data_IF_305848291467
#
_entry.id   IF_305848291467
#
_cell.length_a   1.000
_cell.length_b   1.000
_cell.length_c   1.000
_cell.angle_alpha   90.00
_cell.angle_beta   90.00
_cell.angle_gamma   90.00
#
_symmetry.space_group_name_H-M   'P 1'
#
loop_
_entity.id
_entity.type
_entity.pdbx_description
1 polymer ?
#
# COMPACT_ATOMS: atom_id res chain seq x y z
N UNK A 1 -16.13 -30.49 53.00
CA UNK A 1 -15.33 -30.14 51.40
C UNK A 1 -16.11 -30.67 50.58
N UNK A 2 -16.38 -29.46 49.61
CA UNK A 2 -17.17 -29.63 48.45
C UNK A 2 -15.68 -29.23 47.92
N UNK A 3 -14.67 -30.28 47.31
CA UNK A 3 -13.70 -30.36 46.48
C UNK A 3 -14.46 -30.25 45.06
N UNK A 4 -14.61 -28.74 44.43
CA UNK A 4 -14.67 -28.60 42.63
C UNK A 4 -13.31 -28.48 42.73
N UNK A 5 -13.26 -29.76 41.85
CA UNK A 5 -12.46 -29.82 41.01
C UNK A 5 -12.88 -29.33 39.76
N UNK A 6 -11.92 -27.84 39.63
CA UNK A 6 -11.89 -27.76 38.31
C UNK A 6 -11.26 -28.15 37.01
N UNK A 7 -12.18 -28.58 36.07
CA UNK A 7 -11.96 -29.87 35.07
C UNK A 7 -11.67 -28.47 34.24
N UNK A 8 -10.34 -27.95 33.95
CA UNK A 8 -10.22 -27.02 32.54
C UNK A 8 -9.74 -28.28 31.59
N UNK A 9 -11.38 -27.56 30.54
CA UNK A 9 -10.70 -28.44 29.48
C UNK A 9 -10.02 -27.91 28.59
N UNK A 10 -8.47 -28.25 28.24
CA UNK A 10 -7.83 -27.48 27.09
C UNK A 10 -8.06 -28.19 25.55
N UNK A 11 -8.20 -27.22 24.87
CA UNK A 11 -8.48 -27.77 23.64
C UNK A 11 -7.47 -27.06 22.56
N UNK A 12 -6.28 -28.16 21.84
CA UNK A 12 -5.49 -27.68 21.12
C UNK A 12 -6.57 -27.82 19.95
N UNK A 13 -5.77 -26.66 19.21
CA UNK A 13 -5.95 -25.97 17.83
C UNK A 13 -4.76 -25.94 16.82
N UNK A 14 -4.64 -27.01 16.21
CA UNK A 14 -3.76 -26.82 15.74
C UNK A 14 -4.01 -26.23 14.20
N UNK A 15 -2.84 -24.76 13.79
CA UNK A 15 -3.00 -23.17 13.23
C UNK A 15 -2.27 -23.37 11.97
N UNK A 16 -1.54 -25.06 11.72
CA UNK A 16 -0.71 -25.09 10.89
C UNK A 16 0.49 -24.65 10.48
N UNK A 17 1.58 -24.37 8.95
CA UNK A 17 2.45 -23.81 9.13
C UNK A 17 2.48 -22.02 9.87
N UNK A 18 2.90 -21.72 10.03
CA UNK A 18 2.66 -20.30 10.97
C UNK A 18 4.16 -18.74 10.06
N UNK A 19 3.72 -18.00 9.75
CA UNK A 19 4.83 -16.86 9.79
C UNK A 19 4.62 -15.39 10.36
N UNK A 20 6.05 -15.13 10.95
CA UNK A 20 5.99 -13.73 11.02
C UNK A 20 4.91 -12.57 10.38
N UNK A 21 3.85 -11.68 10.95
CA UNK A 21 3.91 -10.83 10.29
C UNK A 21 4.24 -9.77 10.12
N UNK A 22 5.49 -9.39 10.29
CA UNK A 22 6.67 -8.62 9.97
C UNK A 22 6.81 -9.04 8.57
N UNK A 23 7.11 -10.20 8.84
CA UNK A 23 7.75 -10.92 7.33
C UNK A 23 6.99 -10.94 6.12
N UNK A 24 5.78 -11.03 6.70
CA UNK A 24 4.96 -10.78 5.75
C UNK A 24 4.82 -9.54 5.20
N UNK A 25 4.78 -8.86 5.80
CA UNK A 25 4.87 -7.23 5.13
C UNK A 25 6.37 -6.62 4.74
N UNK A 26 6.65 -7.45 4.90
CA UNK A 26 8.30 -6.45 4.41
C UNK A 26 8.40 -7.59 2.94
N UNK A 27 7.61 -9.00 2.92
CA UNK A 27 7.39 -9.44 1.20
C UNK A 27 6.82 -9.18 0.65
N UNK A 28 5.75 -8.56 1.14
CA UNK A 28 4.77 -8.02 -0.01
C UNK A 28 5.10 -6.61 -0.09
N UNK A 29 5.52 -5.37 0.52
CA UNK A 29 5.82 -4.34 -0.30
C UNK A 29 7.45 -4.06 -0.71
N UNK A 30 8.07 -5.13 -0.53
CA UNK A 30 9.75 -5.54 -1.27
C UNK A 30 9.37 -5.52 -2.69
N UNK A 31 8.14 -5.96 -3.17
CA UNK A 31 7.43 -6.71 -4.86
C UNK A 31 7.75 -5.09 -5.29
N UNK A 32 6.58 -4.07 -5.08
CA UNK A 32 6.75 -3.04 -5.81
C UNK A 32 7.97 -2.23 -5.60
N UNK A 33 8.54 -2.45 -5.22
CA UNK A 33 10.30 -1.71 -4.85
C UNK A 33 10.82 -2.30 -5.70
N UNK A 34 10.99 -3.05 -6.51
CA UNK A 34 11.60 -4.12 -7.01
C UNK A 34 10.88 -4.08 -8.55
N UNK A 35 9.40 -4.22 -8.66
CA UNK A 35 8.85 -4.19 -10.25
C UNK A 35 9.04 -2.88 -10.66
N UNK A 36 8.63 -2.11 -9.71
CA UNK A 36 8.21 -0.54 -10.46
C UNK A 36 9.53 0.02 -10.86
N UNK A 37 10.56 0.01 -10.55
CA UNK A 37 11.78 0.25 -11.31
C UNK A 37 12.14 -0.66 -12.48
N UNK A 38 12.50 -1.68 -11.92
CA UNK A 38 12.18 -2.74 -13.53
C UNK A 38 11.58 -2.24 -14.97
N UNK A 39 10.27 -2.22 -14.06
CA UNK A 39 8.97 -1.46 -15.63
C UNK A 39 9.07 -0.03 -15.92
N UNK A 40 9.94 0.65 -14.75
CA UNK A 40 10.16 2.53 -15.27
C UNK A 40 11.09 2.28 -15.98
N UNK A 41 12.39 1.55 -16.19
CA UNK A 41 13.40 1.56 -16.67
C UNK A 41 13.20 0.55 -17.96
N UNK A 42 12.65 -0.66 -17.89
CA UNK A 42 12.45 -1.39 -18.92
C UNK A 42 11.77 -0.69 -20.11
N UNK A 43 10.59 -0.21 -19.60
CA UNK A 43 9.52 -0.22 -20.89
C UNK A 43 9.71 1.02 -21.94
N UNK A 44 10.67 2.05 -22.00
CA UNK A 44 11.08 2.43 -22.92
C UNK A 44 11.68 1.55 -24.32
N UNK A 45 12.81 0.77 -23.65
CA UNK A 45 13.41 -0.46 -24.51
C UNK A 45 12.37 -1.44 -25.06
N UNK A 46 11.79 -1.96 -24.20
CA UNK A 46 10.78 -2.51 -24.86
C UNK A 46 9.64 -2.48 -25.59
N UNK A 47 9.29 -1.27 -25.43
CA UNK A 47 7.58 -0.46 -26.56
C UNK A 47 8.29 0.20 -27.49
N UNK A 48 9.97 0.07 -27.55
CA UNK A 48 10.84 0.77 -28.80
C UNK A 48 10.94 -0.59 -29.42
N UNK A 49 11.18 -1.72 -29.26
CA UNK A 49 11.33 -3.08 -29.71
C UNK A 49 10.39 -3.58 -30.57
N UNK A 50 8.96 -3.21 -29.98
CA UNK A 50 7.70 -3.24 -30.78
C UNK A 50 7.47 -2.79 -31.82
N UNK A 51 7.93 -1.08 -31.78
CA UNK A 51 7.83 -0.45 -33.12
C UNK A 51 7.11 0.99 -32.78
N UNK A 52 6.78 0.83 -30.74
CA UNK A 52 6.08 2.45 -30.12
C UNK A 52 7.44 2.47 -29.14
N UNK A 53 8.78 3.55 -29.86
CA UNK A 53 9.56 4.31 -29.28
C UNK A 53 8.68 5.05 -28.05
N UNK A 54 8.77 5.80 -26.98
CA UNK A 54 8.29 6.72 -26.40
C UNK A 54 9.20 7.19 -25.21
N UNK A 55 9.70 8.41 -24.52
CA UNK A 55 9.82 8.66 -23.60
C UNK A 55 9.16 8.95 -22.47
N UNK A 56 9.54 8.55 -21.14
CA UNK A 56 8.75 8.62 -20.04
C UNK A 56 8.22 10.39 -20.03
N UNK A 57 6.55 10.18 -19.48
CA UNK A 57 6.60 12.05 -19.00
C UNK A 57 6.83 12.40 -17.35
N UNK A 58 6.86 13.76 -17.54
CA UNK A 58 6.52 14.08 -16.12
C UNK A 58 5.50 13.69 -15.28
N UNK A 59 4.37 13.43 -15.38
CA UNK A 59 3.13 12.37 -14.76
C UNK A 59 3.64 11.14 -14.65
N UNK A 60 4.43 10.20 -15.30
CA UNK A 60 4.97 8.57 -15.05
C UNK A 60 6.19 9.00 -14.09
N UNK A 61 6.64 10.13 -14.24
CA UNK A 61 8.35 10.09 -13.53
C UNK A 61 7.78 10.46 -12.10
N UNK A 62 6.76 11.40 -11.84
CA UNK A 62 6.32 11.99 -10.72
C UNK A 62 5.64 10.58 -9.85
N UNK A 63 4.52 9.51 -10.73
CA UNK A 63 4.20 8.53 -9.89
C UNK A 63 5.10 7.10 -9.94
N UNK A 64 6.31 7.68 -10.33
CA UNK A 64 7.39 6.38 -10.26
C UNK A 64 7.75 6.86 -8.59
N UNK A 65 8.04 7.85 -8.48
CA UNK A 65 8.80 8.83 -7.15
C UNK A 65 7.73 8.35 -6.59
N UNK A 66 6.37 8.59 -6.29
CA UNK A 66 5.22 8.82 -5.46
C UNK A 66 5.46 6.83 -4.93
N UNK A 67 5.28 6.10 -5.83
CA UNK A 67 5.00 4.98 -5.46
C UNK A 67 6.40 4.36 -4.82
N UNK A 68 7.57 4.64 -5.02
CA UNK A 68 8.80 4.49 -4.78
C UNK A 68 8.58 4.94 -3.33
N UNK A 69 8.50 6.24 -2.91
CA UNK A 69 8.44 7.03 -1.21
C UNK A 69 7.14 6.21 -0.74
N UNK A 70 6.27 5.40 -1.64
CA UNK A 70 5.07 4.82 -0.59
C UNK A 70 5.58 3.62 0.07
N UNK A 71 6.22 2.74 -0.99
CA UNK A 71 6.32 1.39 -0.80
C UNK A 71 7.53 1.62 0.31
N UNK A 72 8.77 2.52 -0.21
CA UNK A 72 10.03 2.55 1.01
C UNK A 72 9.18 3.40 2.31
N UNK A 73 8.18 3.72 2.65
CA UNK A 73 7.67 4.26 3.78
C UNK A 73 6.86 3.38 4.63
N UNK A 74 6.29 2.26 3.95
CA UNK A 74 5.25 1.25 4.12
C UNK A 74 6.64 -0.08 4.72
N UNK A 75 7.94 -0.34 4.24
CA UNK A 75 8.82 -0.87 4.63
C UNK A 75 9.45 -0.47 6.08
N UNK A 76 9.37 0.74 6.19
CA UNK A 76 10.19 1.84 7.60
C UNK A 76 9.35 1.43 8.55
N UNK A 77 8.00 1.63 8.05
CA UNK A 77 6.70 2.06 9.06
C UNK A 77 6.64 0.48 9.81
N UNK A 78 6.60 -0.98 8.56
CA UNK A 78 6.90 -2.05 9.19
C UNK A 78 7.78 -2.72 10.12
N UNK A 79 8.76 -2.33 9.80
CA UNK A 79 10.25 -2.35 10.85
C UNK A 79 10.57 -1.43 12.43
N UNK A 80 9.97 -0.10 12.15
CA UNK A 80 9.90 0.67 13.45
C UNK A 80 8.49 1.20 13.95
N UNK A 81 7.80 1.03 13.38
CA UNK A 81 6.78 1.97 13.64
C UNK A 81 5.24 0.71 14.14
N UNK A 82 5.48 -0.57 12.91
CA UNK A 82 4.53 -1.08 13.20
C UNK A 82 4.08 -2.29 14.53
N UNK A 83 3.22 -2.52 15.75
CA UNK A 83 3.42 -3.30 16.56
C UNK A 83 2.05 -4.23 16.56
N UNK A 84 2.53 -5.33 15.92
CA UNK A 84 1.70 -6.50 15.58
C UNK A 84 1.01 -7.08 17.12
N UNK A 85 -0.10 -7.16 17.47
CA UNK A 85 -1.14 -7.97 18.37
C UNK A 85 -0.97 -9.46 18.33
N UNK A 86 -0.22 -10.25 17.46
CA UNK A 86 -0.17 -11.77 17.33
C UNK A 86 1.24 -11.68 16.44
N UNK A 87 1.76 -12.17 16.79
CA UNK A 87 3.93 -12.88 16.63
C UNK A 87 3.10 -13.39 15.21
N UNK A 88 2.80 -13.72 14.20
CA UNK A 88 2.21 -14.60 13.59
C UNK A 88 1.12 -14.80 13.00
N UNK A 89 1.21 -15.05 11.97
CA UNK A 89 -0.21 -15.75 10.98
C UNK A 89 -0.20 -17.17 10.68
N UNK A 90 -0.99 -17.06 9.39
CA UNK A 90 -1.40 -18.19 8.56
C UNK A 90 -0.24 -18.29 7.49
N UNK A 91 0.36 -19.36 7.22
CA UNK A 91 1.99 -18.45 6.01
C UNK A 91 1.67 -18.90 4.65
N UNK A 92 0.29 -19.15 4.43
CA UNK A 92 -0.33 -18.99 3.16
C UNK A 92 -0.94 -17.47 3.39
N UNK A 93 -1.05 -16.73 4.00
CA UNK A 93 -1.25 -15.43 3.48
C UNK A 93 -0.21 -14.47 2.95
N UNK A 94 1.08 -15.19 3.10
CA UNK A 94 2.36 -14.63 2.44
C UNK A 94 2.02 -14.68 0.78
N UNK A 95 1.75 -15.26 0.12
CA UNK A 95 1.42 -15.67 -1.28
C UNK A 95 -0.01 -14.74 -1.81
N UNK A 96 -0.97 -14.33 -0.51
CA UNK A 96 -2.01 -13.95 -1.05
C UNK A 96 -1.48 -12.35 -1.16
N UNK A 97 -1.72 -11.86 -0.24
CA UNK A 97 -0.75 -10.55 0.08
C UNK A 97 0.41 -10.19 -1.22
N UNK A 98 1.28 -10.83 -1.29
CA UNK A 98 2.59 -10.65 -2.43
C UNK A 98 1.48 -10.52 -3.35
N UNK A 99 0.73 -11.32 -4.08
CA UNK A 99 -0.11 -11.34 -5.11
C UNK A 99 -0.83 -10.04 -4.93
N UNK A 100 -1.50 -9.66 -4.34
CA UNK A 100 -2.17 -8.18 -4.24
C UNK A 100 -1.01 -7.39 -4.40
N UNK A 101 0.11 -7.13 -4.51
CA UNK A 101 1.21 -5.91 -4.17
C UNK A 101 1.75 -6.15 -5.51
N UNK A 102 2.57 -7.19 -5.62
CA UNK A 102 3.80 -7.80 -6.57
C UNK A 102 3.02 -8.02 -7.86
N UNK A 103 1.45 -8.01 -8.18
CA UNK A 103 0.87 -8.74 -9.42
C UNK A 103 -0.32 -7.11 -9.72
N UNK A 104 -0.97 -6.50 -8.38
CA UNK A 104 -1.87 -5.44 -8.95
C UNK A 104 -1.09 -4.56 -8.49
N UNK A 105 -0.07 -3.98 -7.46
CA UNK A 105 0.44 -2.76 -7.73
C UNK A 105 1.63 -2.59 -8.69
N UNK A 106 2.69 -3.84 -8.56
CA UNK A 106 3.40 -4.05 -9.61
C UNK A 106 3.43 -4.38 -10.93
N UNK A 107 2.94 -5.45 -11.58
CA UNK A 107 2.86 -5.70 -12.99
C UNK A 107 1.76 -4.57 -13.41
N UNK A 108 0.17 -4.69 -12.84
CA UNK A 108 -0.84 -4.07 -13.42
C UNK A 108 -0.67 -2.74 -13.41
N UNK A 109 -0.17 -2.01 -12.14
CA UNK A 109 -0.86 -0.39 -12.04
C UNK A 109 0.62 0.05 -12.73
N UNK A 110 2.08 -1.15 -12.60
CA UNK A 110 3.29 0.24 -13.13
C UNK A 110 3.27 -0.60 -14.65
N UNK A 111 2.95 -1.20 -15.38
CA UNK A 111 2.77 -2.06 -16.31
C UNK A 111 1.87 -0.75 -17.39
N UNK A 112 0.81 -0.29 -16.76
CA UNK A 112 -0.20 0.59 -17.55
C UNK A 112 0.12 1.92 -17.20
N UNK A 113 0.44 2.01 -16.34
CA UNK A 113 1.63 3.95 -15.73
C UNK A 113 2.96 4.11 -16.73
N UNK A 114 3.72 2.98 -16.74
CA UNK A 114 4.48 3.19 -17.49
C UNK A 114 4.95 2.83 -18.59
N UNK A 115 3.41 2.90 -19.51
CA UNK A 115 2.99 2.60 -20.85
C UNK A 115 3.15 3.83 -21.78
N UNK A 116 3.46 3.43 -23.64
CA UNK A 116 3.85 4.85 -24.14
C UNK A 116 2.27 5.57 -24.01
N UNK A 117 1.33 4.84 -23.51
CA UNK A 117 -0.43 5.64 -23.21
C UNK A 117 -0.44 7.03 -22.44
N UNK A 118 0.51 6.51 -21.31
CA UNK A 118 1.18 8.33 -20.23
C UNK A 118 2.16 8.71 -21.13
N UNK A 119 3.28 8.65 -22.01
CA UNK A 119 4.93 9.05 -22.92
C UNK A 119 4.19 10.47 -22.99
N UNK A 120 5.32 11.17 -23.36
CA UNK A 120 5.15 12.43 -23.44
C UNK A 120 4.55 12.67 -24.65
N UNK A 121 4.20 12.12 -25.59
CA UNK A 121 3.45 12.31 -26.79
C UNK A 121 2.29 12.31 -26.66
N UNK A 122 1.43 11.14 -25.81
CA UNK A 122 0.42 11.07 -25.15
C UNK A 122 -0.28 11.86 -24.42
N UNK A 123 0.67 12.50 -23.59
CA UNK A 123 0.18 13.45 -22.90
C UNK A 123 0.29 14.91 -23.45
N UNK A 124 0.92 15.19 -24.39
CA UNK A 124 1.37 16.50 -24.62
C UNK A 124 0.00 17.16 -24.65
N UNK A 125 -0.43 18.19 -24.38
CA UNK A 125 -2.01 19.45 -24.59
C UNK A 125 -2.87 18.99 -23.59
N UNK A 126 -2.73 17.66 -22.59
CA UNK A 126 -4.05 17.31 -22.17
C UNK A 126 -3.63 17.87 -20.75
N UNK A 127 -4.53 17.46 -19.74
CA UNK A 127 -4.69 17.81 -18.24
C UNK A 127 -3.14 17.29 -17.59
N UNK A 128 -2.35 15.85 -18.05
CA UNK A 128 -1.53 15.58 -17.41
C UNK A 128 -0.64 15.93 -17.63
N UNK A 129 -0.18 16.77 -18.91
CA UNK A 129 0.91 17.63 -19.34
C UNK A 129 0.82 18.92 -18.34
N UNK A 130 0.26 19.45 -18.05
CA UNK A 130 -0.26 20.12 -16.75
C UNK A 130 0.54 19.89 -15.26
N UNK A 131 1.76 21.28 -15.39
CA UNK A 131 2.41 20.92 -14.16
C UNK A 131 1.75 21.22 -12.58
N UNK A 132 0.88 22.41 -12.81
CA UNK A 132 0.03 22.56 -12.03
C UNK A 132 -1.20 21.68 -11.31
N UNK A 133 -1.78 21.18 -12.27
CA UNK A 133 -2.47 19.95 -11.82
C UNK A 133 -1.42 18.77 -11.68
N UNK A 134 -0.39 18.09 -11.89
CA UNK A 134 0.46 17.55 -11.44
C UNK A 134 0.87 17.60 -9.85
N UNK A 135 1.24 19.22 -9.46
CA UNK A 135 1.73 19.62 -8.41
C UNK A 135 0.44 19.31 -7.46
N UNK A 136 -0.43 19.87 -7.62
CA UNK A 136 -2.13 19.88 -6.92
C UNK A 136 -2.11 18.17 -6.54
N UNK A 137 -2.21 17.27 -7.04
CA UNK A 137 -2.48 15.87 -6.86
C UNK A 137 -1.29 15.58 -5.62
N UNK A 138 -0.26 16.23 -6.10
CA UNK A 138 1.17 15.66 -5.25
C UNK A 138 1.03 15.97 -4.31
N UNK A 139 0.88 17.31 -4.02
CA UNK A 139 0.21 17.97 -2.38
C UNK A 139 -0.55 17.53 -1.29
N UNK A 140 -1.79 17.05 -2.27
CA UNK A 140 -2.60 16.16 -1.79
C UNK A 140 -2.08 14.72 -1.34
N UNK A 141 -1.51 13.56 -2.25
CA UNK A 141 -0.50 12.44 -1.88
C UNK A 141 -0.05 12.49 -0.91
N UNK A 142 0.75 13.76 -0.67
CA UNK A 142 2.02 14.40 0.68
C UNK A 142 1.15 14.53 1.89
N UNK A 143 0.07 15.20 1.69
CA UNK A 143 -1.36 15.27 3.08
C UNK A 143 -1.60 13.87 3.24
N UNK A 144 -2.19 13.29 2.37
CA UNK A 144 -2.56 11.68 2.71
C UNK A 144 -1.63 11.00 3.47
N UNK A 145 -0.27 11.17 2.31
CA UNK A 145 1.29 10.11 3.63
C UNK A 145 1.51 10.95 4.87
N UNK A 146 0.83 11.92 5.24
CA UNK A 146 1.02 12.50 6.73
C UNK A 146 0.33 12.40 7.50
N UNK A 147 -0.91 11.61 6.84
CA UNK A 147 -2.41 11.68 7.64
C UNK A 147 -2.18 10.46 7.94
N UNK A 148 -1.56 9.23 7.29
CA UNK A 148 -1.39 8.01 7.12
C UNK A 148 -0.55 7.72 8.19
N UNK A 149 0.44 8.12 8.18
CA UNK A 149 1.50 8.27 9.07
C UNK A 149 1.09 8.42 10.38
N UNK A 150 0.64 9.67 10.71
CA UNK A 150 0.29 10.04 11.91
C UNK A 150 -1.17 8.70 12.66
N UNK A 151 -1.68 8.32 12.10
CA UNK A 151 -2.92 7.12 12.05
C UNK A 151 -1.96 6.30 12.39
N UNK A 152 -1.25 5.63 11.81
CA UNK A 152 -0.15 4.41 12.48
C UNK A 152 0.55 4.64 13.97
N UNK A 153 1.32 6.13 13.79
CA UNK A 153 2.40 6.43 15.49
C UNK A 153 0.94 6.68 16.11
N UNK A 154 -0.55 6.96 16.23
CA UNK A 154 -1.24 6.82 17.17
C UNK A 154 -1.74 5.17 17.56
N UNK A 155 -2.06 4.45 16.21
CA UNK A 155 -2.02 3.43 16.91
C UNK A 155 -0.95 2.86 17.08
N UNK A 156 0.68 3.17 17.15
CA UNK A 156 1.07 2.26 17.57
C UNK A 156 1.74 2.65 19.15
N UNK A 157 1.06 3.72 19.63
CA UNK A 157 1.27 4.40 20.74
C UNK A 157 0.33 4.11 22.32
N UNK A 158 -0.67 3.55 21.21
CA UNK A 158 -1.63 2.79 22.02
C UNK A 158 -1.55 1.71 22.68
N UNK A 159 -0.47 0.76 21.92
CA UNK A 159 -0.21 -0.66 22.77
C UNK A 159 1.39 0.10 23.22
N UNK A 160 1.48 -0.43 24.78
CA UNK A 160 2.92 -0.55 24.93
C UNK A 160 3.38 -1.70 24.64
N UNK A 161 5.05 -1.94 24.51
CA UNK A 161 6.23 -2.82 24.28
C UNK A 161 5.84 -4.00 24.64
N UNK A 162 5.57 -5.22 24.01
CA UNK A 162 5.59 -6.30 24.30
C UNK A 162 4.08 -7.19 25.54
N UNK A 163 2.91 -5.45 24.95
CA UNK A 163 1.62 -5.93 25.56
C UNK A 163 0.41 -5.93 24.26
N UNK A 164 -0.55 -7.16 24.95
CA UNK A 164 -1.33 -7.28 24.00
C UNK A 164 -3.02 -6.45 24.14
N UNK A 165 -2.56 -5.61 24.58
CA UNK A 165 -4.06 -4.44 25.17
C UNK A 165 -3.91 -3.97 24.11
N UNK A 166 -5.71 -3.97 24.22
CA UNK A 166 -6.51 -3.11 23.13
C UNK A 166 -6.98 -2.33 23.47
N UNK A 167 -6.68 -0.67 22.70
CA UNK A 167 -7.28 0.71 23.48
C UNK A 167 -7.98 1.22 22.27
N UNK A 168 -9.21 1.57 22.43
CA UNK A 168 -9.72 2.71 21.43
C UNK A 168 -9.04 3.69 21.33
N UNK A 169 -8.60 3.94 19.38
CA UNK A 169 -7.89 5.12 19.39
C UNK A 169 -8.74 6.01 19.52
N UNK A 170 -8.27 7.51 19.80
CA UNK A 170 -9.04 8.79 19.80
C UNK A 170 -7.91 10.21 19.52
N UNK A 171 -8.56 11.38 19.18
CA UNK A 171 -8.34 12.03 19.10
C UNK A 171 -7.56 11.93 17.06
N UNK A 172 -7.69 13.69 16.90
CA UNK A 172 -7.27 13.65 15.16
C UNK A 172 -8.65 12.89 14.29
N UNK A 173 -7.81 12.41 13.40
CA UNK A 173 -9.21 12.00 12.40
C UNK A 173 -9.67 10.47 13.29
N UNK A 174 -9.36 9.78 13.88
CA UNK A 174 -10.17 9.08 14.65
C UNK A 174 -11.30 9.54 15.06
N UNK A 175 -11.46 10.57 15.44
CA UNK A 175 -12.88 11.64 16.00
C UNK A 175 -13.72 11.33 14.41
N UNK A 176 -13.26 11.27 13.12
CA UNK A 176 -14.05 11.46 12.29
C UNK A 176 -14.26 10.22 11.66
N UNK A 177 -13.22 9.28 11.42
CA UNK A 177 -13.46 7.86 10.65
C UNK A 177 -12.72 7.10 11.38
N UNK A 178 -13.52 5.84 11.64
CA UNK A 178 -12.82 4.65 12.33
C UNK A 178 -11.94 4.00 11.64
N UNK A 179 -11.28 4.06 10.60
CA UNK A 179 -9.73 3.94 10.29
C UNK A 179 -9.22 4.85 9.10
N UNK A 180 -8.76 5.57 9.88
CA UNK A 180 -8.01 7.00 9.50
C UNK A 180 -6.99 6.23 8.44
N UNK A 181 -6.55 5.44 9.01
CA UNK A 181 -5.16 4.95 8.35
C UNK A 181 -5.65 3.86 6.70
N UNK A 182 -6.66 3.62 6.67
CA UNK A 182 -7.48 3.24 5.47
C UNK A 182 -7.75 4.19 4.50
N UNK A 183 -8.39 5.23 5.06
CA UNK A 183 -9.11 6.54 4.42
C UNK A 183 -7.51 7.39 3.51
N UNK A 184 -6.69 7.98 4.46
CA UNK A 184 -5.65 7.99 4.02
C UNK A 184 -5.01 7.62 2.81
N UNK A 185 -4.70 5.98 2.88
CA UNK A 185 -4.10 5.01 2.43
C UNK A 185 -4.63 5.16 0.78
N UNK A 186 -6.04 5.33 0.95
CA UNK A 186 -7.42 5.19 -0.24
C UNK A 186 -7.01 6.50 -0.72
N UNK A 187 -7.16 7.64 -0.20
CA UNK A 187 -6.78 8.65 -0.67
C UNK A 187 -5.64 9.65 -1.38
N UNK A 188 -4.08 8.72 -1.04
CA UNK A 188 -3.10 8.41 -1.50
C UNK A 188 -3.10 7.93 -3.04
N UNK A 189 -3.82 6.57 -3.07
CA UNK A 189 -3.77 5.99 -4.46
C UNK A 189 -5.21 6.93 -5.63
N UNK A 190 -6.21 7.56 -4.63
CA UNK A 190 -7.01 8.07 -5.35
C UNK A 190 -6.28 9.53 -5.75
N UNK A 191 -5.31 10.27 -5.08
CA UNK A 191 -4.41 11.13 -5.99
C UNK A 191 -3.86 10.81 -7.22
N UNK A 192 -3.09 9.37 -7.14
CA UNK A 192 -2.49 8.69 -7.97
C UNK A 192 -3.34 8.41 -9.16
N UNK A 193 -4.74 7.94 -8.96
CA UNK A 193 -5.92 7.96 -9.90
C UNK A 193 -6.03 8.94 -10.46
N UNK A 194 -6.27 10.32 -10.15
CA UNK A 194 -6.44 11.61 -10.60
C UNK A 194 -5.46 12.46 -11.66
N UNK A 195 -4.60 12.17 -11.13
CA UNK A 195 -2.82 12.83 -11.86
C UNK A 195 -3.11 12.27 -12.94
N UNK A 196 -3.04 10.39 -13.53
CA UNK A 196 -2.86 9.45 -14.37
C UNK A 196 -3.87 9.41 -15.39
N UNK A 197 -4.74 9.47 -14.56
CA UNK A 197 -7.12 8.97 -15.64
C UNK A 197 -6.42 7.38 -16.18
N UNK A 198 -5.31 6.73 -15.29
CA UNK A 198 -5.20 5.52 -15.96
C UNK A 198 -5.90 4.28 -15.36
N UNK A 199 -6.50 3.26 -16.36
CA UNK A 199 -7.52 2.44 -15.33
C UNK A 199 -6.36 1.77 -14.57
N UNK A 200 -5.55 1.12 -14.91
CA UNK A 200 -4.74 0.07 -13.80
C UNK A 200 -4.43 1.00 -12.42
N UNK A 201 -4.40 2.07 -12.14
CA UNK A 201 -4.15 3.07 -10.60
C UNK A 201 -5.57 2.75 -10.63
N UNK A 202 -7.18 3.02 -12.06
CA UNK A 202 -8.33 2.50 -10.92
C UNK A 202 -8.58 1.86 -9.95
N UNK A 203 -8.16 0.34 -11.22
CA UNK A 203 -8.61 -1.21 -10.84
C UNK A 203 -7.35 -0.92 -9.48
N UNK A 204 -6.41 -0.73 -9.31
CA UNK A 204 -5.57 -0.62 -7.93
C UNK A 204 -6.31 -0.12 -6.62
N UNK A 205 -6.72 0.84 -6.96
CA UNK A 205 -7.31 1.82 -6.05
C UNK A 205 -8.86 1.27 -5.40
N UNK A 206 -9.49 0.46 -6.79
CA UNK A 206 -10.44 0.11 -6.45
C UNK A 206 -10.63 -1.26 -5.58
N UNK A 207 -9.74 -2.16 -5.84
CA UNK A 207 -9.83 -3.31 -5.26
C UNK A 207 -8.93 -3.04 -3.92
N UNK A 208 -7.83 -2.11 -3.54
CA UNK A 208 -7.48 -1.79 -2.66
C UNK A 208 -8.71 -1.62 -1.29
N UNK A 209 -9.18 -0.26 -1.93
CA UNK A 209 -10.20 0.01 -1.30
C UNK A 209 -11.31 -0.71 -0.99
N UNK A 210 -11.94 -1.34 -1.56
CA UNK A 210 -12.56 -2.62 -1.14
C UNK A 210 -12.03 -3.58 -0.07
N UNK A 211 -10.84 -4.07 -0.08
CA UNK A 211 -9.94 -5.01 0.65
C UNK A 211 -10.38 -3.95 2.31
N UNK A 212 -9.52 -2.74 2.06
CA UNK A 212 -9.34 -1.50 3.03
C UNK A 212 -10.75 -2.07 3.81
N UNK A 213 -11.46 -1.57 3.03
CA UNK A 213 -13.56 -1.54 3.64
C UNK A 213 -13.75 -2.93 4.23
N UNK A 214 -13.12 -3.93 3.23
CA UNK A 214 -14.11 -5.12 4.29
C UNK A 214 -13.18 -5.80 5.64
N UNK A 215 -11.54 -4.54 6.21
CA UNK A 215 -10.82 -5.41 7.09
C UNK A 215 -11.32 -4.19 8.00
N UNK A 216 -12.15 -3.01 7.74
CA UNK A 216 -12.52 -1.93 8.96
C UNK A 216 -13.56 -2.53 9.88
#
# INVERSE_FOLDING_TARGET
DLGVENVATLTLKDLGPQISWRTVFLVEYAGPLVIHPLIYLGAPLLWARFGYPFSMSFVQTTVFVLGMAHFLKRELESVFVHRFSNATMPAFNIVKNSTHYWLLSGLVLGGGVYSPSLGVEAVRGTVRDNHAFIWFFVLLWLLSELGNFRAHITLMNLRPKGTRVRQIPRGGAFELVSCPNYFFEALSWFAITAMTLSLSALIFLVVSSVQMTLWA
#
